data_IF_332350948190
#
_entry.id   IF_332350948190
#
_cell.length_a   1.000
_cell.length_b   1.000
_cell.length_c   1.000
_cell.angle_alpha   90.00
_cell.angle_beta   90.00
_cell.angle_gamma   90.00
#
_symmetry.space_group_name_H-M   'P 1'
#
loop_
_entity.id
_entity.type
_entity.pdbx_description
1 polymer ?
#
# COMPACT_ATOMS: atom_id res chain seq x y z
N UNK A 1 29.52 54.54 -4.42
CA UNK A 1 27.87 54.37 -4.54
C UNK A 1 27.79 53.25 -5.14
N UNK A 2 27.44 51.85 -4.76
CA UNK A 2 26.36 50.86 -5.55
C UNK A 2 27.02 50.69 -6.88
N UNK A 3 26.62 49.26 -7.27
CA UNK A 3 26.22 48.03 -6.40
C UNK A 3 26.84 46.83 -6.94
N UNK A 4 27.63 45.59 -6.47
CA UNK A 4 27.57 44.17 -6.35
C UNK A 4 26.13 43.45 -7.27
N UNK A 5 26.07 42.86 -8.07
CA UNK A 5 24.69 42.20 -8.35
C UNK A 5 25.77 40.78 -9.10
N UNK A 6 25.89 40.25 -8.29
CA UNK A 6 26.31 38.22 -8.72
C UNK A 6 24.65 37.76 -9.39
N UNK A 7 24.34 37.23 -10.07
CA UNK A 7 23.35 36.38 -10.78
C UNK A 7 23.70 35.18 -10.39
N UNK A 8 23.17 34.76 -9.22
CA UNK A 8 23.50 33.15 -8.65
C UNK A 8 22.30 32.76 -9.23
N UNK A 9 21.90 32.17 -10.18
CA UNK A 9 20.95 31.87 -10.36
C UNK A 9 20.74 29.96 -9.93
N UNK A 10 20.51 29.85 -8.60
CA UNK A 10 20.21 28.89 -7.55
C UNK A 10 19.22 27.83 -8.34
N UNK A 11 19.64 27.19 -8.90
CA UNK A 11 19.10 25.64 -9.86
C UNK A 11 18.47 24.63 -8.68
N UNK A 12 17.34 25.14 -7.70
CA UNK A 12 16.55 24.17 -7.08
C UNK A 12 15.70 22.93 -7.65
N UNK A 13 16.96 22.06 -7.84
CA UNK A 13 16.88 20.63 -7.83
C UNK A 13 16.10 19.37 -6.52
N UNK A 14 14.44 20.09 -7.16
CA UNK A 14 13.67 19.71 -6.01
C UNK A 14 13.56 18.09 -6.93
N UNK A 15 14.19 17.33 -5.97
CA UNK A 15 14.35 15.97 -6.18
C UNK A 15 12.83 15.43 -5.02
N UNK A 16 11.85 15.30 -5.83
CA UNK A 16 11.01 14.60 -4.99
C UNK A 16 11.18 13.09 -4.49
N UNK A 17 11.72 12.79 -3.75
CA UNK A 17 11.83 12.28 -3.10
C UNK A 17 10.92 10.75 -2.93
N UNK A 18 10.58 10.56 -3.70
CA UNK A 18 9.21 8.98 -3.85
C UNK A 18 10.12 8.54 -2.78
N UNK A 19 9.47 8.33 -1.83
CA UNK A 19 9.68 7.13 -0.99
C UNK A 19 9.27 5.85 -1.32
N UNK A 20 10.14 5.32 -2.16
CA UNK A 20 9.85 4.09 -2.38
C UNK A 20 10.39 3.28 -0.85
N UNK A 21 9.36 2.82 -0.42
CA UNK A 21 9.46 1.68 0.89
C UNK A 21 9.66 0.73 -0.25
N UNK A 22 10.53 0.31 -0.84
CA UNK A 22 10.62 -1.35 -1.28
C UNK A 22 11.56 -1.82 -0.40
N UNK A 23 11.10 -2.66 0.53
CA UNK A 23 12.11 -3.95 1.06
C UNK A 23 11.57 -4.96 0.59
N UNK A 24 11.69 -5.78 0.01
CA UNK A 24 11.09 -7.09 -0.22
C UNK A 24 12.41 -7.79 0.16
N UNK A 25 12.97 -8.09 1.49
CA UNK A 25 14.07 -9.02 2.26
C UNK A 25 13.44 -10.47 1.72
N UNK A 26 14.40 -11.53 1.24
CA UNK A 26 13.99 -13.03 1.38
C UNK A 26 13.79 -13.32 3.15
N UNK A 27 12.70 -13.57 3.20
CA UNK A 27 12.62 -14.32 4.88
C UNK A 27 11.57 -12.92 5.86
N UNK A 28 11.25 -12.04 5.01
CA UNK A 28 9.92 -11.05 5.77
C UNK A 28 8.58 -12.09 5.83
N UNK A 29 8.37 -11.57 6.96
CA UNK A 29 7.20 -11.89 7.88
C UNK A 29 5.45 -11.07 6.71
N UNK A 30 6.37 -10.61 5.91
CA UNK A 30 4.37 -9.73 4.89
C UNK A 30 5.74 -9.08 3.66
N UNK A 31 4.96 -8.87 2.70
CA UNK A 31 5.66 -8.43 1.30
C UNK A 31 4.13 -7.73 1.40
N UNK A 32 4.37 -6.08 0.92
CA UNK A 32 3.48 -5.66 -0.19
C UNK A 32 3.15 -5.74 -1.37
N UNK A 33 1.95 -6.09 -2.20
CA UNK A 33 2.31 -6.53 -2.88
C UNK A 33 1.77 -5.50 -4.74
N UNK A 34 0.95 -5.05 -3.62
CA UNK A 34 0.69 -3.23 -4.46
C UNK A 34 -0.34 -2.67 -3.36
N UNK A 35 0.25 -1.22 -3.85
CA UNK A 35 -0.54 -0.27 -2.96
C UNK A 35 -1.02 1.03 -4.28
N UNK A 36 -1.92 0.61 -4.52
CA UNK A 36 -2.78 2.10 -5.35
C UNK A 36 -3.41 3.17 -4.80
N UNK A 37 -3.37 4.10 -5.34
CA UNK A 37 -4.24 5.30 -5.00
C UNK A 37 -5.43 5.17 -5.90
N UNK A 38 -5.91 3.75 -6.42
CA UNK A 38 -7.56 4.12 -7.28
C UNK A 38 -7.41 2.38 -8.02
N UNK A 39 -8.41 1.80 -8.23
CA UNK A 39 -8.76 0.75 -8.70
C UNK A 39 -9.34 0.18 -7.58
N UNK A 40 -9.55 0.53 -6.43
CA UNK A 40 -10.43 -0.38 -5.04
C UNK A 40 -11.98 -0.23 -5.27
N UNK A 41 -12.56 -1.24 -4.59
CA UNK A 41 -14.03 -0.70 -4.54
C UNK A 41 -14.65 0.30 -3.71
N UNK A 42 -16.31 0.48 -3.85
CA UNK A 42 -16.63 1.61 -3.45
C UNK A 42 -16.62 2.01 -2.37
N UNK A 43 -16.88 0.74 -1.40
CA UNK A 43 -16.69 1.23 0.22
C UNK A 43 -15.79 0.88 0.84
N UNK A 44 -15.30 1.05 2.38
CA UNK A 44 -13.96 0.58 3.19
C UNK A 44 -14.49 -0.58 3.53
N UNK A 45 -13.51 -1.66 3.38
CA UNK A 45 -13.36 -2.88 4.28
C UNK A 45 -12.10 -3.41 4.45
N UNK A 46 -12.01 -4.43 4.85
CA UNK A 46 -10.92 -5.53 4.64
C UNK A 46 -11.10 -6.33 4.09
N UNK A 47 -10.52 -7.54 3.66
CA UNK A 47 -10.88 -9.09 3.43
C UNK A 47 -9.44 -9.83 3.86
N UNK A 48 -9.69 -10.95 4.40
CA UNK A 48 -8.45 -11.82 4.59
C UNK A 48 -8.69 -13.29 3.75
N UNK A 49 -7.89 -13.70 2.87
CA UNK A 49 -8.13 -14.74 2.02
C UNK A 49 -7.06 -16.15 2.62
N UNK A 50 -7.96 -16.74 3.09
CA UNK A 50 -6.86 -17.97 3.84
C UNK A 50 -7.26 -19.40 2.44
N UNK A 51 -8.08 -18.89 1.73
CA UNK A 51 -8.59 -20.29 1.06
C UNK A 51 -8.14 -20.23 -0.78
N UNK A 52 -7.32 -20.95 -0.87
CA UNK A 52 -6.79 -21.72 -2.37
C UNK A 52 -7.68 -20.78 -3.56
N UNK A 53 -8.96 -20.58 -3.54
CA UNK A 53 -9.79 -20.37 -4.24
C UNK A 53 -9.64 -19.00 -4.28
N UNK A 54 -10.24 -18.27 -3.46
CA UNK A 54 -9.89 -16.86 -3.35
C UNK A 54 -9.23 -16.03 -3.68
N UNK A 55 -7.78 -17.15 -3.02
CA UNK A 55 -6.58 -16.31 -3.63
C UNK A 55 -5.85 -16.29 -5.49
N UNK A 56 -6.79 -17.32 -5.73
CA UNK A 56 -6.68 -17.66 -7.35
C UNK A 56 -7.72 -16.45 -8.13
N UNK A 57 -8.43 -15.46 -7.32
CA UNK A 57 -9.54 -14.50 -7.89
C UNK A 57 -8.12 -13.18 -7.74
N UNK A 58 -7.00 -13.06 -7.03
CA UNK A 58 -6.42 -12.02 -7.16
C UNK A 58 -5.21 -12.27 -8.52
N UNK A 59 -5.33 -13.49 -9.02
CA UNK A 59 -4.42 -13.31 -10.28
C UNK A 59 -5.00 -12.93 -11.74
N UNK A 60 -6.31 -12.69 -11.35
CA UNK A 60 -6.95 -12.05 -12.59
C UNK A 60 -6.56 -10.46 -12.65
N UNK A 61 -5.70 -9.44 -11.33
CA UNK A 61 -5.29 -8.39 -11.36
C UNK A 61 -4.11 -8.06 -11.97
N UNK A 62 -4.13 -6.90 -12.91
CA UNK A 62 -2.94 -6.64 -13.81
C UNK A 62 -1.71 -6.06 -12.44
N UNK A 63 -2.09 -6.03 -11.59
CA UNK A 63 -1.12 -5.17 -10.03
C UNK A 63 -0.52 -6.82 -9.42
N UNK A 64 -1.32 -7.52 -9.72
CA UNK A 64 -0.82 -8.87 -8.51
C UNK A 64 -0.08 -9.91 -9.37
N UNK A 65 -0.78 -10.44 -10.57
CA UNK A 65 -0.93 -12.02 -11.67
C UNK A 65 0.26 -11.98 -11.95
N UNK A 66 1.76 -10.96 -11.76
CA UNK A 66 2.91 -11.92 -11.97
C UNK A 66 3.76 -11.17 -10.29
N UNK A 67 2.82 -11.36 -9.23
CA UNK A 67 3.77 -11.26 -8.25
C UNK A 67 3.13 -12.39 -7.07
N UNK A 68 2.27 -12.99 -7.66
CA UNK A 68 1.78 -14.70 -6.44
C UNK A 68 2.43 -16.02 -7.12
N UNK A 69 2.75 -15.98 -6.55
CA UNK A 69 3.06 -17.49 -6.95
C UNK A 69 2.46 -18.77 -6.72
N UNK A 70 2.43 -20.21 -7.32
CA UNK A 70 1.57 -21.16 -6.63
C UNK A 70 1.70 -21.69 -5.27
N UNK A 71 3.16 -21.47 -5.13
CA UNK A 71 3.43 -22.00 -4.06
C UNK A 71 2.92 -20.98 -2.83
N UNK A 72 2.77 -19.81 -2.94
CA UNK A 72 1.93 -18.72 -1.84
C UNK A 72 0.94 -18.95 -1.76
N UNK A 73 -0.01 -19.72 -2.79
CA UNK A 73 -1.53 -20.03 -2.77
C UNK A 73 -2.07 -20.63 -1.40
N UNK A 74 -0.96 -21.73 -1.40
CA UNK A 74 -0.95 -22.95 -0.15
C UNK A 74 -0.31 -22.68 0.63
N UNK A 75 0.73 -21.60 0.85
CA UNK A 75 1.63 -21.86 2.01
C UNK A 75 1.28 -19.87 2.98
N UNK A 76 0.46 -19.24 2.06
CA UNK A 76 0.61 -17.44 2.39
C UNK A 76 -1.00 -17.16 2.82
N UNK A 77 -0.83 -16.45 4.02
CA UNK A 77 -2.19 -15.59 3.89
C UNK A 77 -2.52 -14.22 2.92
N UNK A 78 -3.50 -13.97 2.37
CA UNK A 78 -3.37 -12.87 1.66
C UNK A 78 -4.68 -11.52 2.78
N UNK A 79 -4.26 -10.72 2.33
CA UNK A 79 -4.82 -9.00 3.25
C UNK A 79 -5.30 -8.01 1.99
N UNK A 80 -6.93 -7.95 1.62
CA UNK A 80 -6.94 -6.90 1.00
C UNK A 80 -7.27 -5.58 1.59
N UNK A 81 -6.82 -4.57 1.99
CA UNK A 81 -6.90 -2.96 2.30
C UNK A 81 -8.02 -2.20 0.96
N UNK A 82 -9.10 -1.71 1.50
CA UNK A 82 -9.59 -1.04 0.29
C UNK A 82 -10.35 0.45 1.46
N UNK A 83 -10.13 1.44 1.28
CA UNK A 83 -10.42 2.68 1.42
C UNK A 83 -11.85 2.62 1.36
N UNK A 84 -12.72 2.70 0.41
CA UNK A 84 -13.77 2.93 -0.70
C UNK A 84 -13.72 4.00 -0.97
N UNK A 85 -14.65 4.81 -1.85
CA UNK A 85 -14.41 6.29 -2.48
C UNK A 85 -13.70 7.27 -1.57
N UNK A 86 -12.85 8.28 -2.26
CA UNK A 86 -12.45 9.03 -1.97
C UNK A 86 -12.65 10.28 -2.82
N UNK A 87 -13.63 11.58 -2.49
CA UNK A 87 -13.50 12.30 -3.54
C UNK A 87 -12.47 13.03 -3.83
N UNK A 88 -11.17 12.92 -3.53
CA UNK A 88 -9.82 13.74 -3.93
C UNK A 88 -9.22 12.70 -4.04
N UNK A 89 -7.95 12.69 -4.32
CA UNK A 89 -6.52 12.52 -4.52
C UNK A 89 -6.01 12.32 -3.38
N UNK A 90 -4.61 11.96 -2.71
CA UNK A 90 -4.06 12.35 -2.01
C UNK A 90 -4.38 11.00 -0.48
N UNK A 91 -5.43 10.47 -0.89
CA UNK A 91 -5.58 9.08 0.04
C UNK A 91 -4.78 7.89 -0.24
N UNK A 92 -4.21 7.50 0.50
CA UNK A 92 -3.71 5.98 1.07
C UNK A 92 -4.16 5.24 1.92
N UNK A 93 -4.49 3.86 2.24
CA UNK A 93 -4.07 2.97 2.59
C UNK A 93 -2.85 1.98 2.54
N UNK A 94 -2.38 1.39 3.88
CA UNK A 94 -1.61 0.36 3.54
C UNK A 94 -1.21 -0.34 5.28
N UNK A 95 0.10 -0.34 5.84
CA UNK A 95 0.33 -0.83 6.37
C UNK A 95 1.47 -0.65 7.50
N UNK A 96 1.49 -0.21 8.69
CA UNK A 96 2.80 0.55 9.37
C UNK A 96 3.43 -0.76 10.51
N UNK A 97 2.64 -2.05 10.40
CA UNK A 97 3.23 -2.88 11.06
C UNK A 97 2.35 -4.07 11.00
N UNK A 98 3.32 -5.36 10.70
CA UNK A 98 3.06 -6.38 10.99
C UNK A 98 3.81 -7.57 12.20
N UNK A 99 3.78 -8.06 13.20
CA UNK A 99 3.71 -8.64 13.98
C UNK A 99 3.13 -10.02 14.08
N UNK A 100 4.75 -11.24 14.37
CA UNK A 100 3.75 -12.54 14.79
C UNK A 100 3.94 -12.97 16.41
N UNK A 101 2.59 -13.43 16.89
CA UNK A 101 2.56 -13.96 18.34
C UNK A 101 2.70 -15.31 18.10
N UNK A 102 2.65 -15.89 18.94
CA UNK A 102 2.54 -17.58 19.17
C UNK A 102 1.28 -17.79 18.32
N UNK A 103 0.29 -16.99 18.58
CA UNK A 103 -1.17 -17.72 17.86
C UNK A 103 -1.91 -16.71 17.14
N UNK A 104 -1.54 -15.50 16.37
CA UNK A 104 -1.76 -15.05 15.26
C UNK A 104 -0.70 -14.35 14.63
N UNK A 105 -1.22 -13.55 13.58
CA UNK A 105 -0.42 -12.37 12.68
C UNK A 105 -1.27 -11.15 13.22
N UNK A 106 -0.69 -9.82 13.47
CA UNK A 106 -1.15 -8.57 13.99
C UNK A 106 -0.65 -7.87 12.65
N UNK A 107 -1.52 -7.43 12.16
CA UNK A 107 -1.58 -6.36 11.04
C UNK A 107 -1.97 -4.74 11.26
N UNK A 108 -1.48 -3.91 11.41
CA UNK A 108 -1.53 -2.58 11.49
C UNK A 108 -1.69 -1.97 11.18
N UNK A 109 -3.07 -1.43 10.25
CA UNK A 109 -3.30 -0.60 9.21
C UNK A 109 -3.21 1.00 9.52
N UNK A 110 -2.34 1.91 8.29
CA UNK A 110 -1.92 3.01 8.26
C UNK A 110 -2.57 3.80 7.23
N UNK A 111 -3.80 4.40 7.62
CA UNK A 111 -4.90 5.13 6.56
C UNK A 111 -3.80 6.76 6.74
N UNK A 112 -4.03 6.88 5.26
CA UNK A 112 -3.44 8.37 4.76
C UNK A 112 -4.29 9.35 4.10
N UNK A 113 -4.82 10.44 4.97
CA UNK A 113 -5.46 11.32 4.16
C UNK A 113 -4.92 12.71 4.42
N UNK A 114 -5.35 13.17 2.96
CA UNK A 114 -4.05 14.74 2.95
C UNK A 114 -4.75 15.61 3.77
N UNK A 115 -3.58 16.89 4.18
CA UNK A 115 -3.47 17.60 4.93
C UNK A 115 -4.98 18.80 4.06
N UNK A 116 -5.41 19.74 5.23
CA UNK A 116 -6.62 20.83 4.78
C UNK A 116 -5.97 21.54 3.73
N UNK A 117 -4.88 22.14 3.80
CA UNK A 117 -3.95 22.99 3.60
C UNK A 117 -3.59 22.09 2.03
N UNK A 118 -3.34 20.99 2.00
CA UNK A 118 -2.74 20.10 0.59
C UNK A 118 -3.42 20.33 -0.87
N UNK A 119 -2.68 21.10 -1.74
CA UNK A 119 -3.28 21.26 -3.30
C UNK A 119 -3.17 19.54 -3.44
N UNK A 120 -4.75 19.15 -3.64
CA UNK A 120 -5.23 17.89 -4.24
C UNK A 120 -6.17 18.01 -5.27
N UNK A 121 -5.79 17.30 -6.70
CA UNK A 121 -6.17 16.84 -7.84
C UNK A 121 -8.16 16.29 -7.07
N UNK A 122 -9.11 16.90 -7.19
CA UNK A 122 -10.20 16.39 -7.45
C UNK A 122 -10.88 15.60 -8.58
N UNK A 123 -10.08 14.76 -8.11
CA UNK A 123 -10.53 13.26 -9.13
C UNK A 123 -11.02 12.18 -7.77
N UNK A 124 -12.21 11.94 -8.02
CA UNK A 124 -12.48 9.79 -7.04
C UNK A 124 -11.74 9.60 -7.08
N UNK A 125 -11.23 9.35 -6.36
CA UNK A 125 -10.26 7.57 -6.03
C UNK A 125 -10.48 7.14 -5.25
N UNK A 126 -10.24 5.64 -5.77
CA UNK A 126 -10.28 3.89 -4.86
C UNK A 126 -9.25 3.54 -4.45
N UNK A 127 -8.71 3.68 -3.35
CA UNK A 127 -7.28 3.52 -2.36
C UNK A 127 -7.76 2.22 -2.25
N UNK A 128 -6.36 1.31 -2.59
CA UNK A 128 -6.12 -0.13 -1.91
C UNK A 128 -5.04 -0.16 -1.87
N UNK A 129 -5.03 -1.43 -1.06
CA UNK A 129 -3.75 -2.34 -0.92
C UNK A 129 -3.79 -3.73 -0.63
N UNK A 130 -2.91 -4.49 -1.20
CA UNK A 130 -2.89 -6.09 -0.88
C UNK A 130 -1.57 -6.82 -0.61
N UNK A 131 -1.58 -7.38 0.59
CA UNK A 131 -0.43 -7.86 1.47
C UNK A 131 -0.52 -9.34 1.46
N UNK A 132 1.17 -9.91 0.92
CA UNK A 132 1.25 -11.20 1.24
C UNK A 132 1.45 -11.61 2.72
N UNK A 133 0.83 -12.13 3.58
CA UNK A 133 1.55 -12.90 4.95
C UNK A 133 2.17 -14.19 4.51
N UNK A 134 3.29 -14.66 5.03
CA UNK A 134 4.14 -15.51 4.88
C UNK A 134 4.28 -16.16 6.12
N UNK A 135 2.74 -16.42 6.39
CA UNK A 135 1.97 -17.41 7.52
C UNK A 135 0.84 -18.25 7.02
N UNK A 136 0.44 -18.82 8.04
CA UNK A 136 -0.96 -19.55 7.95
C UNK A 136 -1.97 -19.38 9.09
N UNK A 137 -1.36 -18.59 10.30
CA UNK A 137 -1.75 -17.99 11.32
C UNK A 137 -3.37 -17.25 11.23
N UNK A 138 -3.70 -17.07 11.76
CA UNK A 138 -4.76 -16.29 12.33
C UNK A 138 -4.41 -15.16 12.32
N UNK A 139 -5.01 -14.41 11.28
CA UNK A 139 -4.81 -13.05 11.17
C UNK A 139 -5.71 -11.90 11.94
N UNK A 140 -5.39 -10.75 12.32
CA UNK A 140 -6.00 -9.63 13.27
C UNK A 140 -5.48 -8.57 12.88
N UNK A 141 -7.05 -7.62 12.43
CA UNK A 141 -6.14 -6.62 11.82
C UNK A 141 -6.73 -5.09 12.90
N UNK A 142 -5.76 -4.05 12.97
CA UNK A 142 -5.88 -3.80 14.26
C UNK A 142 -5.95 -1.98 12.96
#
# INVERSE_FOLDING_TARGET
MKKIIALFTFLSLFSCQTTQKSTAKKGSLYEVLTEQSNGGGNIQFYEILTEPQEIKMLLNDEFLKNKIKESDIQNANFVILNMGEKNTSGYSIGVSKVEETPTEIIVTVQENKPSADSMVMQVVSYPYTVLKINSKKPIKIL
#
